data_IF_296942130562
#
_entry.id   IF_296942130562
#
_cell.length_a   1.000
_cell.length_b   1.000
_cell.length_c   1.000
_cell.angle_alpha   90.00
_cell.angle_beta   90.00
_cell.angle_gamma   90.00
#
_symmetry.space_group_name_H-M   'P 1'
#
loop_
_entity.id
_entity.type
_entity.pdbx_description
1 polymer ?
#
# COMPACT_ATOMS: atom_id res chain seq x y z
N UNK A 1 19.00 -1.09 4.26
CA UNK A 1 17.87 -0.39 4.66
C UNK A 1 16.60 -1.04 3.69
N UNK A 2 15.71 -1.55 4.08
CA UNK A 2 14.90 -1.66 3.21
C UNK A 2 13.26 -0.77 3.07
N UNK A 3 13.22 -0.38 2.37
CA UNK A 3 11.80 0.59 1.63
C UNK A 3 10.76 -0.28 1.85
N UNK A 4 9.84 -0.30 2.44
CA UNK A 4 8.51 -0.55 2.41
C UNK A 4 7.43 0.27 2.01
N UNK A 5 6.68 -0.52 1.37
CA UNK A 5 5.30 0.58 0.80
C UNK A 5 4.23 0.29 2.23
N UNK A 6 3.04 1.90 2.42
CA UNK A 6 2.47 1.47 3.76
C UNK A 6 1.37 2.05 2.62
N UNK A 7 -0.04 1.90 2.85
CA UNK A 7 -1.31 2.42 2.24
C UNK A 7 -1.94 2.14 3.12
N UNK A 8 -3.25 2.96 3.36
CA UNK A 8 -4.28 2.99 4.52
C UNK A 8 -5.54 2.91 3.58
N UNK A 9 -6.47 1.86 3.92
CA UNK A 9 -7.77 1.66 3.11
C UNK A 9 -8.68 2.76 4.22
N UNK A 10 -9.82 2.95 3.91
CA UNK A 10 -10.83 3.67 4.66
C UNK A 10 -11.30 3.19 5.70
N UNK A 11 -11.29 3.14 6.90
CA UNK A 11 -11.66 2.45 8.14
C UNK A 11 -10.64 1.79 8.33
N UNK A 12 -9.62 1.72 8.23
CA UNK A 12 -8.61 0.35 8.26
C UNK A 12 -7.80 1.05 8.78
N UNK A 13 -6.69 0.09 9.81
CA UNK A 13 -5.05 0.27 9.59
C UNK A 13 -4.49 0.72 8.89
N UNK A 14 -2.87 1.05 8.79
CA UNK A 14 -2.03 1.36 7.90
C UNK A 14 -1.87 -0.55 7.63
N UNK A 15 -1.86 -0.97 6.60
CA UNK A 15 -1.52 -2.01 5.65
C UNK A 15 0.16 -1.64 5.06
N UNK A 16 1.23 -2.71 5.46
CA UNK A 16 2.31 -2.25 4.55
C UNK A 16 2.51 -3.81 3.53
N UNK A 17 3.35 -3.27 2.82
CA UNK A 17 3.96 -3.77 1.51
C UNK A 17 5.25 -4.17 1.47
N UNK A 18 5.71 -5.28 1.07
CA UNK A 18 7.13 -5.76 1.55
C UNK A 18 7.45 -5.65 0.05
N UNK A 19 8.19 -5.21 -1.03
CA UNK A 19 8.64 -5.50 -2.36
C UNK A 19 9.22 -6.29 -2.79
N UNK A 20 8.62 -7.41 -3.57
CA UNK A 20 9.28 -8.42 -4.13
C UNK A 20 10.54 -7.99 -5.25
N UNK A 21 11.44 -9.05 -5.07
CA UNK A 21 12.54 -8.67 -5.67
C UNK A 21 12.71 -9.45 -6.86
N UNK A 22 11.37 -9.37 -7.76
CA UNK A 22 10.80 -9.87 -8.83
C UNK A 22 10.94 -9.03 -10.52
N UNK A 23 12.56 -7.99 -10.38
CA UNK A 23 13.02 -7.72 -11.34
C UNK A 23 11.94 -6.24 -11.74
N UNK A 24 10.88 -5.96 -11.11
CA UNK A 24 10.52 -4.07 -11.12
C UNK A 24 10.61 -3.68 -9.92
N UNK A 25 10.40 -2.18 -10.20
CA UNK A 25 10.47 -1.47 -9.37
C UNK A 25 9.58 -1.13 -8.08
N UNK A 26 10.26 -0.44 -7.01
CA UNK A 26 9.08 -0.42 -5.77
C UNK A 26 8.06 0.30 -5.99
N UNK A 27 7.64 1.29 -7.08
CA UNK A 27 6.94 1.73 -7.73
C UNK A 27 5.64 0.99 -8.63
N UNK A 28 6.42 0.16 -9.46
CA UNK A 28 5.31 -0.71 -10.40
C UNK A 28 4.90 -1.41 -9.25
N UNK A 29 5.48 -2.05 -8.55
CA UNK A 29 5.23 -3.35 -7.64
C UNK A 29 3.85 -1.99 -6.24
N UNK A 30 3.85 -1.19 -5.65
CA UNK A 30 3.18 -0.16 -5.09
C UNK A 30 1.68 -0.02 -6.09
N UNK A 31 1.75 0.35 -7.39
CA UNK A 31 1.04 0.60 -8.23
C UNK A 31 0.25 -1.01 -8.36
N UNK A 32 0.98 -1.94 -8.48
CA UNK A 32 0.24 -3.13 -8.73
C UNK A 32 -0.32 -4.02 -7.52
N UNK A 33 0.18 -3.40 -6.40
CA UNK A 33 -0.46 -4.21 -4.86
C UNK A 33 -0.80 -3.34 -4.61
N UNK A 34 -0.83 -2.01 -4.82
CA UNK A 34 -2.06 -1.30 -4.02
C UNK A 34 -3.70 -0.95 -4.67
N UNK A 35 -4.28 -1.37 -4.09
CA UNK A 35 -5.85 -0.86 -5.02
C UNK A 35 -6.12 0.28 -5.39
N UNK A 36 -6.87 -0.04 -6.39
CA UNK A 36 -7.40 1.36 -7.35
C UNK A 36 -8.00 2.86 -6.28
N UNK A 37 -7.41 3.76 -6.69
CA UNK A 37 -7.72 4.71 -5.68
C UNK A 37 -7.48 5.06 -4.37
N UNK A 38 -6.38 4.08 -3.65
CA UNK A 38 -6.05 4.37 -2.11
C UNK A 38 -4.34 4.60 -2.60
N UNK A 39 -4.19 6.10 -1.91
CA UNK A 39 -2.69 6.20 -1.84
C UNK A 39 -1.97 5.48 -1.14
N UNK A 40 -0.97 5.52 -1.64
CA UNK A 40 0.43 4.75 -0.94
C UNK A 40 1.87 5.60 -1.08
N UNK A 41 2.55 4.79 0.14
CA UNK A 41 4.12 6.40 0.45
C UNK A 41 4.98 4.85 0.56
N UNK A 42 6.09 5.44 0.64
CA UNK A 42 7.55 4.67 0.42
C UNK A 42 7.97 4.94 1.72
N UNK A 43 8.03 4.66 2.59
CA UNK A 43 8.82 4.35 4.43
C UNK A 43 9.84 3.51 4.46
N UNK A 44 10.55 4.07 5.22
CA UNK A 44 11.95 2.77 5.55
C UNK A 44 11.03 2.00 6.32
N UNK A 45 11.64 0.68 6.61
CA UNK A 45 11.63 -0.18 7.54
C UNK A 45 11.28 -0.04 9.09
N UNK A 46 12.45 1.04 8.98
CA UNK A 46 12.11 1.24 10.85
C UNK A 46 11.39 2.01 11.30
N UNK A 47 10.00 2.87 10.48
CA UNK A 47 9.24 3.70 10.69
C UNK A 47 8.08 2.83 10.90
N UNK A 48 7.89 1.43 10.33
CA UNK A 48 7.06 0.89 10.72
C UNK A 48 7.13 -0.06 11.91
N UNK A 49 6.03 0.37 13.09
CA UNK A 49 5.93 -0.44 14.18
C UNK A 49 5.94 -1.58 14.29
N UNK A 50 6.98 -2.29 14.96
CA UNK A 50 7.02 -3.96 15.12
C UNK A 50 6.05 -4.70 16.17
N UNK A 51 5.44 -3.56 17.02
CA UNK A 51 4.69 -3.75 18.04
C UNK A 51 3.12 -3.74 17.14
N UNK A 52 2.82 -5.36 17.48
CA UNK A 52 1.48 -5.41 17.02
C UNK A 52 0.35 -4.48 17.67
N UNK A 53 0.51 -4.10 18.96
CA UNK A 53 -0.80 -3.24 19.33
C UNK A 53 -0.71 -1.40 18.55
N UNK A 54 0.93 -1.15 18.31
CA UNK A 54 1.16 -0.02 17.88
C UNK A 54 0.92 0.14 16.39
N UNK A 55 1.16 -0.87 15.29
CA UNK A 55 0.78 -1.40 14.27
C UNK A 55 -0.67 -1.07 13.73
N UNK A 56 -1.37 -1.47 15.02
CA UNK A 56 -3.08 -1.60 15.18
C UNK A 56 -3.89 -0.31 15.23
N UNK A 57 -2.98 0.41 16.02
CA UNK A 57 -3.24 2.03 16.11
C UNK A 57 -2.40 3.19 15.04
N UNK A 58 -1.59 1.99 14.15
CA UNK A 58 -1.18 3.44 13.18
C UNK A 58 -2.00 3.92 12.21
N UNK A 59 -2.34 4.69 12.23
CA UNK A 59 -2.93 5.55 11.28
C UNK A 59 -2.03 6.80 10.16
N UNK A 60 -1.61 6.49 9.17
CA UNK A 60 -1.46 7.50 7.94
C UNK A 60 -1.42 9.18 8.35
N UNK A 61 -0.95 9.72 9.33
CA UNK A 61 -0.70 10.92 9.27
C UNK A 61 -0.29 11.59 8.15
N UNK A 62 -1.00 13.27 8.40
CA UNK A 62 -0.85 13.85 7.16
C UNK A 62 1.07 14.23 7.66
N UNK A 63 1.38 13.74 8.09
CA UNK A 63 3.03 13.82 8.87
C UNK A 63 4.24 13.28 7.84
N UNK A 64 3.09 12.23 6.84
CA UNK A 64 4.38 11.58 5.52
C UNK A 64 4.63 12.28 4.79
N UNK A 65 3.79 13.42 4.40
CA UNK A 65 3.81 14.54 3.12
C UNK A 65 3.09 13.77 2.15
N UNK A 66 3.07 14.22 0.84
CA UNK A 66 2.47 13.70 -0.29
C UNK A 66 2.63 12.24 -0.13
N UNK A 67 1.28 11.72 -1.10
CA UNK A 67 1.51 10.45 -1.38
C UNK A 67 2.58 9.99 -2.58
N UNK A 68 3.01 9.71 -2.46
CA UNK A 68 4.11 8.90 -4.00
C UNK A 68 3.14 8.28 -4.99
N UNK A 69 2.50 7.56 -5.00
CA UNK A 69 1.28 7.42 -6.03
C UNK A 69 -0.25 6.94 -5.48
N UNK A 70 -0.52 7.01 -6.42
CA UNK A 70 -2.07 6.21 -6.28
C UNK A 70 -2.45 4.80 -6.41
N UNK A 71 -2.43 3.44 -6.20
CA UNK A 71 -3.00 2.14 -6.48
C UNK A 71 -3.72 2.09 -8.02
N UNK A 72 -3.27 1.42 -8.79
CA UNK A 72 -3.84 1.45 -10.20
C UNK A 72 -4.46 -0.15 -10.28
N UNK A 73 -3.82 -1.11 -9.21
CA UNK A 73 -4.82 -2.41 -9.26
C UNK A 73 -6.28 -2.50 -9.08
N UNK A 74 -7.39 -2.73 -10.15
CA UNK A 74 -8.23 -2.90 -10.25
C UNK A 74 -8.97 -3.48 -9.17
N UNK A 75 -9.57 -2.60 -7.82
CA UNK A 75 -10.45 -3.64 -7.51
C UNK A 75 -11.21 -4.86 -7.76
N UNK A 76 -10.73 -5.93 -7.59
CA UNK A 76 -11.54 -7.08 -8.43
C UNK A 76 -12.96 -6.79 -8.79
N UNK A 77 -13.31 -6.29 -9.75
CA UNK A 77 -14.66 -5.59 -10.26
C UNK A 77 -14.24 -7.43 -11.04
N UNK A 78 -15.08 -8.33 -10.46
CA UNK A 78 -15.69 -9.76 -10.98
C UNK A 78 -15.91 -9.30 -12.05
N UNK A 79 -15.11 -10.41 -13.23
CA UNK A 79 -15.75 -10.11 -14.48
C UNK A 79 -16.67 -11.15 -14.53
N UNK A 80 -17.84 -9.58 -14.56
CA UNK A 80 -18.99 -9.92 -15.37
C UNK A 80 -18.98 -10.55 -16.50
N UNK A 81 -18.27 -11.74 -16.65
CA UNK A 81 -18.14 -12.02 -18.90
C UNK A 81 -19.57 -12.47 -18.92
N UNK A 82 -20.53 -11.40 -19.11
CA UNK A 82 -22.00 -11.80 -19.90
C UNK A 82 -21.60 -11.91 -20.90
N UNK A 83 -20.94 -13.55 -21.23
CA UNK A 83 -21.60 -14.11 -22.81
C UNK A 83 -22.99 -14.99 -23.03
N UNK A 84 -23.35 -14.31 -24.11
CA UNK A 84 -24.47 -14.15 -24.57
C UNK A 84 -25.23 -15.34 -25.06
#
# INVERSE_FOLDING_TARGET
MAMRIVYQLPGEPVASLTPCNCGLTIDEIARQDVPGGVSFWFVEESVIPLDPIERMRWMLADELGPPAGVGERPMCTSHSETTL
#
